data_IF_388174848762
#
_entry.id   IF_388174848762
#
_cell.length_a   1.000
_cell.length_b   1.000
_cell.length_c   1.000
_cell.angle_alpha   90.00
_cell.angle_beta   90.00
_cell.angle_gamma   90.00
#
_symmetry.space_group_name_H-M   'P 1'
#
loop_
_entity.id
_entity.type
_entity.pdbx_description
1 polymer ?
#
# COMPACT_ATOMS: atom_id res chain seq x y z
N UNK A 1 0.02 -17.13 -1.08
CA UNK A 1 0.53 -15.96 -1.19
C UNK A 1 -0.58 -14.91 -1.67
N UNK A 2 -0.42 -13.89 -2.19
CA UNK A 2 -0.66 -12.87 -2.23
C UNK A 2 -0.55 -12.72 -4.22
N UNK A 3 -1.97 -12.58 -4.42
CA UNK A 3 -2.16 -13.19 -5.84
C UNK A 3 -2.05 -11.24 -6.28
N UNK A 4 -1.35 -10.93 -7.83
CA UNK A 4 -0.78 -10.29 -8.31
C UNK A 4 -1.52 -10.41 -9.78
N UNK A 5 -1.60 -9.33 -10.46
CA UNK A 5 -1.28 -8.81 -11.86
C UNK A 5 -0.57 -7.81 -12.63
N UNK A 6 0.12 -8.14 -13.82
CA UNK A 6 0.40 -6.94 -13.98
C UNK A 6 2.02 -7.39 -15.06
N UNK A 7 2.24 -6.60 -15.46
CA UNK A 7 4.06 -6.65 -16.44
C UNK A 7 4.84 -5.12 -15.74
N UNK A 8 5.89 -5.58 -16.26
CA UNK A 8 6.97 -4.44 -15.69
C UNK A 8 6.70 -3.19 -17.04
N UNK A 9 6.64 -3.59 -18.26
CA UNK A 9 6.46 -3.02 -19.31
C UNK A 9 5.01 -2.55 -19.58
N UNK A 10 3.99 -2.89 -19.13
CA UNK A 10 2.88 -1.88 -19.17
C UNK A 10 2.00 -1.53 -18.15
N UNK A 11 1.51 -0.16 -17.94
CA UNK A 11 0.78 0.67 -17.12
C UNK A 11 -0.54 0.07 -17.55
N UNK A 12 -1.87 -0.35 -16.58
CA UNK A 12 -2.99 -0.46 -17.22
C UNK A 12 -3.54 0.15 -15.79
N UNK A 13 -5.17 0.94 -16.00
CA UNK A 13 -5.92 2.08 -15.22
C UNK A 13 -6.60 1.53 -14.58
N UNK A 14 -6.63 1.69 -13.01
CA UNK A 14 -7.08 1.65 -12.02
C UNK A 14 -8.13 2.24 -11.61
N UNK A 15 -9.50 1.97 -11.51
CA UNK A 15 -10.57 3.45 -10.88
C UNK A 15 -9.88 3.60 -9.17
N UNK A 16 -10.07 4.80 -8.72
CA UNK A 16 -9.59 4.80 -7.38
C UNK A 16 -10.59 5.42 -6.38
N UNK A 17 -11.20 5.32 -5.57
CA UNK A 17 -11.57 5.44 -4.50
C UNK A 17 -12.66 7.13 -5.12
N UNK A 18 -11.77 7.74 -5.66
CA UNK A 18 -11.91 9.61 -5.92
C UNK A 18 -12.42 9.59 -7.48
N UNK A 19 -12.47 7.97 -7.29
CA UNK A 19 -13.54 8.34 -9.21
C UNK A 19 -12.55 7.98 -10.60
N UNK A 20 -11.08 8.77 -10.01
CA UNK A 20 -9.79 8.76 -10.86
C UNK A 20 -9.32 7.40 -11.42
N UNK A 21 -8.97 7.77 -12.40
CA UNK A 21 -7.84 6.52 -13.24
C UNK A 21 -6.58 6.50 -12.63
N UNK A 22 -6.05 5.80 -11.97
CA UNK A 22 -4.63 6.24 -11.92
C UNK A 22 -3.74 5.06 -12.54
N UNK A 23 -2.57 4.95 -13.03
CA UNK A 23 -2.20 4.04 -13.80
C UNK A 23 -1.32 3.29 -12.95
N UNK A 24 -1.03 1.53 -13.05
CA UNK A 24 0.22 1.06 -12.11
C UNK A 24 -0.14 -0.13 -13.42
N UNK A 25 1.26 -0.84 -13.07
CA UNK A 25 1.76 -1.73 -13.91
C UNK A 25 1.60 -3.05 -13.10
N UNK A 26 1.73 -3.16 -11.87
CA UNK A 26 1.14 -4.85 -11.21
C UNK A 26 0.05 -4.02 -9.97
N UNK A 27 -0.82 -4.80 -10.00
CA UNK A 27 -1.97 -4.58 -8.80
C UNK A 27 -2.24 -5.80 -8.46
N UNK A 28 -2.91 -5.83 -7.12
CA UNK A 28 -3.99 -7.56 -6.83
C UNK A 28 -4.84 -7.18 -7.85
N UNK A 29 -4.69 -8.95 -7.79
CA UNK A 29 -5.62 -9.51 -8.88
C UNK A 29 -7.18 -9.23 -9.10
N UNK A 30 -7.82 -8.77 -7.33
CA UNK A 30 -8.86 -8.07 -7.31
C UNK A 30 -9.41 -7.33 -7.48
N UNK A 31 -8.59 -6.57 -8.04
CA UNK A 31 -8.70 -5.16 -8.92
C UNK A 31 -8.86 -5.09 -10.40
N UNK A 32 -10.04 -4.43 -11.08
CA UNK A 32 -9.73 -4.52 -12.44
C UNK A 32 -9.01 -3.50 -13.37
N UNK A 33 -8.53 -3.49 -14.02
CA UNK A 33 -7.62 -3.12 -15.15
C UNK A 33 -8.09 -2.64 -16.56
N UNK A 34 -7.90 -1.42 -16.76
CA UNK A 34 -8.38 -0.53 -17.74
C UNK A 34 -7.31 -0.10 -19.05
N UNK A 35 -7.88 -0.13 -20.42
CA UNK A 35 -6.91 1.02 -20.76
C UNK A 35 -7.07 1.93 -21.07
N UNK A 36 -8.32 2.60 -20.72
CA UNK A 36 -8.99 4.25 -20.76
C UNK A 36 -10.35 3.87 -20.41
N UNK A 37 -10.45 5.71 -20.27
CA UNK A 37 -12.23 6.22 -19.98
C UNK A 37 -13.05 5.72 -21.03
N UNK A 38 -12.51 5.30 -22.27
CA UNK A 38 -13.40 5.21 -22.85
C UNK A 38 -14.59 3.81 -22.97
N UNK A 39 -13.50 2.77 -22.11
CA UNK A 39 -13.90 1.46 -21.96
C UNK A 39 -15.70 1.99 -21.17
N UNK A 40 -15.80 2.75 -19.90
CA UNK A 40 -16.98 3.11 -19.60
C UNK A 40 -17.90 3.96 -20.22
N UNK A 41 -17.76 4.49 -21.85
CA UNK A 41 -18.33 4.86 -22.49
C UNK A 41 -19.97 4.78 -22.96
N UNK A 42 -20.86 4.86 -22.73
CA UNK A 42 -21.96 4.43 -23.08
C UNK A 42 -22.92 3.23 -22.04
N UNK A 43 -21.97 2.55 -20.66
CA UNK A 43 -21.85 1.61 -19.94
C UNK A 43 -23.25 1.94 -19.06
N UNK A 44 -24.19 1.23 -18.57
CA UNK A 44 -24.85 1.35 -17.39
C UNK A 44 -24.32 0.59 -15.99
N UNK A 45 -23.84 1.63 -15.15
CA UNK A 45 -23.18 1.45 -13.82
C UNK A 45 -24.04 1.56 -12.58
N UNK A 46 -23.76 0.46 -11.68
CA UNK A 46 -24.67 0.96 -10.78
C UNK A 46 -23.46 0.97 -9.80
N UNK A 47 -23.44 2.09 -9.18
CA UNK A 47 -22.63 2.41 -7.94
C UNK A 47 -23.00 2.01 -6.80
N UNK A 48 -22.67 0.83 -5.86
CA UNK A 48 -23.53 -0.10 -4.70
C UNK A 48 -22.33 0.87 -3.48
N UNK A 49 -22.50 0.99 -2.51
CA UNK A 49 -22.25 1.08 -1.42
C UNK A 49 -22.68 0.34 0.15
N UNK A 50 -22.57 0.38 1.39
CA UNK A 50 -23.09 -0.25 2.99
C UNK A 50 -23.38 0.91 2.76
N UNK A 51 -24.69 0.86 3.76
CA UNK A 51 -25.27 1.28 4.08
C UNK A 51 -24.67 2.13 5.61
N UNK A 52 -24.33 3.76 5.67
CA UNK A 52 -23.55 4.45 6.35
C UNK A 52 -22.08 3.84 6.30
N UNK A 53 -21.43 3.05 5.41
CA UNK A 53 -19.83 3.42 5.03
C UNK A 53 -19.64 4.98 4.33
N UNK A 54 -18.56 5.16 5.15
CA UNK A 54 -17.83 6.38 4.71
C UNK A 54 -16.46 6.53 4.18
N UNK A 55 -15.46 5.65 4.24
CA UNK A 55 -14.60 5.75 3.76
C UNK A 55 -14.17 5.38 2.13
N UNK A 56 -15.99 5.03 1.48
CA UNK A 56 -16.13 5.66 0.12
C UNK A 56 -17.10 6.04 -0.39
N UNK A 57 -17.23 7.48 -0.61
CA UNK A 57 -17.97 8.17 -1.34
C UNK A 57 -18.62 7.77 -2.69
N UNK A 58 -19.66 7.14 -2.83
CA UNK A 58 -20.47 6.63 -4.26
C UNK A 58 -20.32 8.16 -5.24
N UNK A 59 -20.68 9.51 -4.53
CA UNK A 59 -21.00 10.70 -5.92
C UNK A 59 -19.96 10.44 -6.31
N UNK A 60 -18.24 10.81 -5.61
CA UNK A 60 -16.75 10.93 -6.47
C UNK A 60 -17.16 9.61 -7.59
N UNK A 61 -17.02 8.75 -7.22
CA UNK A 61 -16.85 7.53 -8.32
C UNK A 61 -18.20 8.24 -9.32
N UNK A 62 -19.31 7.73 -9.04
CA UNK A 62 -20.82 8.25 -9.89
C UNK A 62 -20.40 9.36 -10.96
N UNK A 63 -19.59 10.76 -10.23
CA UNK A 63 -19.67 11.98 -10.92
C UNK A 63 -18.63 11.75 -11.97
N UNK A 64 -17.41 10.79 -11.53
CA UNK A 64 -16.22 10.52 -12.31
C UNK A 64 -16.56 9.54 -13.37
N UNK A 65 -17.54 8.74 -13.46
CA UNK A 65 -17.65 7.57 -14.17
C UNK A 65 -18.65 8.32 -15.23
N UNK A 66 -19.40 9.45 -15.12
CA UNK A 66 -20.50 9.67 -16.09
C UNK A 66 -19.57 10.69 -16.76
N UNK A 67 -18.61 11.51 -16.44
CA UNK A 67 -17.14 12.25 -16.91
C UNK A 67 -17.39 11.64 -17.89
N UNK A 68 -17.21 9.64 -17.58
CA UNK A 68 -16.48 8.92 -18.93
C UNK A 68 -17.49 8.88 -19.76
N UNK A 69 -18.48 9.13 -19.52
CA UNK A 69 -19.49 9.04 -20.53
C UNK A 69 -20.63 7.64 -20.35
N UNK A 70 -20.40 7.45 -18.61
CA UNK A 70 -21.37 6.13 -18.40
C UNK A 70 -22.48 6.66 -17.69
N UNK A 71 -23.46 5.83 -17.98
CA UNK A 71 -24.93 6.18 -17.37
C UNK A 71 -25.19 5.34 -15.82
N UNK A 72 -25.03 6.32 -14.73
CA UNK A 72 -24.32 5.47 -13.29
C UNK A 72 -26.21 5.88 -12.79
N UNK A 73 -26.66 5.20 -11.41
CA UNK A 73 -27.22 4.96 -10.55
C UNK A 73 -26.46 4.46 -9.28
N UNK A 74 -27.10 4.94 -8.13
CA UNK A 74 -26.15 4.04 -6.59
C UNK A 74 -27.43 4.08 -6.05
N UNK A 75 -26.52 2.42 -5.16
CA UNK A 75 -27.88 2.18 -4.27
C UNK A 75 -26.83 1.51 -3.05
N UNK A 76 -27.82 1.63 -2.05
CA UNK A 76 -26.93 1.34 -0.78
C UNK A 76 -27.59 -0.22 -0.44
N UNK A 77 -26.43 -1.12 -0.08
CA UNK A 77 -26.36 -2.62 0.42
C UNK A 77 -27.02 -2.39 2.26
N UNK A 78 -27.80 -2.88 2.39
CA UNK A 78 -28.53 -3.24 3.66
C UNK A 78 -28.25 -4.68 4.11
N UNK A 79 -27.73 -5.10 5.11
CA UNK A 79 -27.68 -6.02 5.81
C UNK A 79 -27.57 -6.53 7.37
N UNK A 80 -28.93 -6.75 7.61
CA UNK A 80 -28.99 -6.35 9.66
C UNK A 80 -27.54 -6.28 10.24
N UNK A 81 -26.73 -7.32 10.19
CA UNK A 81 -25.78 -7.38 10.90
C UNK A 81 -24.71 -6.45 10.99
N UNK A 82 -24.25 -5.94 9.63
CA UNK A 82 -23.99 -4.82 9.07
C UNK A 82 -24.67 -3.56 9.97
N UNK A 83 -25.77 -3.71 9.93
CA UNK A 83 -26.18 -2.31 9.93
C UNK A 83 -26.27 -1.94 11.85
N UNK A 84 -26.10 -3.26 12.20
CA UNK A 84 -25.97 -2.88 13.67
C UNK A 84 -24.62 -2.74 14.19
N UNK A 85 -23.63 -2.23 13.64
CA UNK A 85 -22.33 -1.67 13.64
C UNK A 85 -22.89 -0.20 13.37
N UNK A 86 -23.44 0.21 12.92
CA UNK A 86 -23.99 1.93 12.96
C UNK A 86 -24.52 2.19 14.32
N UNK A 87 -24.87 1.79 14.99
CA UNK A 87 -25.24 1.97 16.63
C UNK A 87 -23.77 2.54 16.96
N UNK A 88 -22.67 2.05 16.38
CA UNK A 88 -21.48 2.81 17.17
C UNK A 88 -20.55 3.52 15.89
N UNK A 89 -20.68 4.94 15.41
CA UNK A 89 -20.07 5.06 13.97
C UNK A 89 -18.83 4.62 14.06
N UNK A 90 -17.65 4.69 14.93
CA UNK A 90 -16.64 4.38 14.64
C UNK A 90 -16.36 2.85 14.74
N UNK A 91 -17.48 2.11 14.73
CA UNK A 91 -17.12 0.60 14.11
C UNK A 91 -18.00 0.47 12.64
N UNK A 92 -18.29 1.57 11.80
CA UNK A 92 -18.28 1.41 10.61
C UNK A 92 -17.13 1.63 9.88
N UNK A 93 -15.72 1.11 10.36
CA UNK A 93 -14.56 1.22 9.36
C UNK A 93 -14.38 -0.20 8.76
N UNK A 94 -14.18 -0.06 7.15
CA UNK A 94 -13.86 -0.94 6.32
C UNK A 94 -13.20 -2.50 6.89
N UNK A 95 -12.53 -2.60 7.96
CA UNK A 95 -12.10 -3.96 8.60
C UNK A 95 -13.35 -4.40 9.48
N UNK A 96 -13.99 -3.56 9.89
CA UNK A 96 -14.93 -4.45 11.18
C UNK A 96 -16.15 -4.35 9.85
N UNK A 97 -16.78 -4.18 8.90
CA UNK A 97 -17.54 -4.66 7.79
C UNK A 97 -17.04 -5.35 7.10
N UNK A 98 -15.45 -5.93 6.95
CA UNK A 98 -15.41 -7.03 6.39
C UNK A 98 -14.98 -8.02 7.11
N UNK A 99 -15.09 -8.08 8.44
CA UNK A 99 -15.12 -9.04 9.22
C UNK A 99 -16.70 -9.58 9.41
N UNK A 100 -17.59 -8.78 9.51
CA UNK A 100 -19.12 -9.27 9.71
C UNK A 100 -18.93 -10.23 8.28
N UNK A 101 -18.75 -9.56 6.94
CA UNK A 101 -18.87 -9.81 5.93
C UNK A 101 -18.26 -11.07 5.81
N UNK A 102 -17.22 -11.53 5.70
CA UNK A 102 -16.40 -12.79 5.53
C UNK A 102 -16.72 -13.62 6.47
N UNK A 103 -18.16 -13.97 7.20
CA UNK A 103 -18.85 -14.53 7.82
C UNK A 103 -20.47 -15.59 6.70
N UNK A 104 -19.98 -16.68 6.81
CA UNK A 104 -20.65 -17.25 5.53
C UNK A 104 -21.98 -16.86 5.30
N UNK A 105 -22.66 -17.14 6.30
CA UNK A 105 -24.35 -16.58 6.40
C UNK A 105 -24.49 -15.16 5.73
N UNK A 106 -23.34 -14.17 6.26
CA UNK A 106 -23.63 -12.74 5.83
C UNK A 106 -23.03 -12.86 4.49
N UNK A 107 -21.85 -13.24 3.80
CA UNK A 107 -21.57 -14.09 2.66
C UNK A 107 -22.21 -14.19 1.18
N UNK A 108 -23.44 -15.10 1.97
CA UNK A 108 -24.26 -15.73 1.00
C UNK A 108 -25.57 -14.46 1.02
N UNK A 109 -25.22 -13.35 1.63
CA UNK A 109 -27.14 -12.48 1.50
C UNK A 109 -26.15 -11.44 0.44
N UNK A 110 -24.98 -10.78 1.11
CA UNK A 110 -24.48 -10.14 -0.20
C UNK A 110 -23.97 -10.39 -1.31
N UNK A 111 -23.91 -11.61 -1.51
CA UNK A 111 -23.87 -12.31 -2.96
C UNK A 111 -25.16 -12.36 -4.14
N UNK A 112 -26.35 -12.33 -2.94
CA UNK A 112 -27.85 -12.49 -3.54
C UNK A 112 -27.92 -11.13 -4.11
N UNK A 113 -27.79 -9.85 -2.65
CA UNK A 113 -27.78 -8.22 -3.27
C UNK A 113 -27.04 -8.17 -4.41
N UNK A 114 -26.05 -8.67 -4.75
CA UNK A 114 -24.90 -8.25 -5.61
C UNK A 114 -25.65 -9.10 -6.73
N UNK A 115 -26.07 -10.19 -6.87
CA UNK A 115 -26.78 -10.64 -8.08
C UNK A 115 -27.69 -10.00 -8.84
N UNK A 116 -28.93 -9.90 -7.62
CA UNK A 116 -29.62 -8.62 -8.31
C UNK A 116 -29.43 -7.13 -8.43
N UNK A 117 -28.37 -6.53 -7.96
CA UNK A 117 -27.67 -5.24 -8.63
C UNK A 117 -27.47 -5.62 -9.99
N UNK A 118 -26.76 -6.46 -10.33
CA UNK A 118 -26.23 -6.50 -11.79
C UNK A 118 -27.22 -6.89 -13.03
N UNK A 119 -28.53 -7.20 -12.57
CA UNK A 119 -29.40 -6.97 -12.78
C UNK A 119 -29.77 -5.78 -14.39
N UNK A 120 -30.00 -5.43 -15.22
CA UNK A 120 -29.91 -4.63 -16.57
C UNK A 120 -28.55 -3.54 -16.46
N UNK A 121 -27.87 -3.81 -15.95
CA UNK A 121 -26.30 -3.17 -15.94
C UNK A 121 -25.24 -4.15 -16.08
N UNK A 122 -24.38 -3.35 -16.83
CA UNK A 122 -23.05 -3.58 -17.77
C UNK A 122 -21.98 -3.97 -16.28
N UNK A 123 -21.80 -3.05 -15.32
CA UNK A 123 -21.28 -3.38 -14.10
C UNK A 123 -21.80 -2.88 -12.98
N UNK A 124 -21.30 -3.36 -11.66
CA UNK A 124 -21.46 -2.99 -10.54
C UNK A 124 -20.04 -2.88 -9.70
N UNK A 125 -20.18 -1.55 -9.08
CA UNK A 125 -19.13 -1.01 -8.64
C UNK A 125 -19.54 -1.17 -6.82
N UNK A 126 -18.52 -1.39 -6.56
CA UNK A 126 -18.05 -2.01 -4.89
C UNK A 126 -16.95 -1.45 -4.14
N UNK A 127 -17.14 -0.87 -3.01
CA UNK A 127 -15.73 -0.76 -2.32
C UNK A 127 -15.17 -2.47 -2.03
N UNK A 128 -14.02 -2.51 -1.62
CA UNK A 128 -12.79 -3.40 -1.38
C UNK A 128 -13.26 -3.78 0.17
N UNK A 129 -14.09 -3.14 0.94
CA UNK A 129 -14.70 -3.83 2.07
C UNK A 129 -14.72 -5.19 2.32
N UNK A 130 -14.24 -6.13 1.90
CA UNK A 130 -14.33 -7.60 1.93
C UNK A 130 -12.84 -8.81 1.60
N UNK A 131 -13.38 -9.56 2.23
CA UNK A 131 -12.27 -10.71 2.54
C UNK A 131 -11.54 -10.36 3.09
N UNK A 132 -10.92 -9.78 4.19
CA UNK A 132 -10.16 -9.45 5.08
C UNK A 132 -9.32 -10.76 5.66
N UNK A 133 -9.80 -11.82 6.46
CA UNK A 133 -8.97 -12.86 6.19
C UNK A 133 -8.64 -13.88 5.09
N UNK A 134 -9.66 -13.74 3.92
CA UNK A 134 -8.88 -14.70 2.52
C UNK A 134 -9.64 -14.49 1.59
N UNK A 135 -9.39 -14.13 0.44
CA UNK A 135 -9.96 -13.98 -1.05
C UNK A 135 -10.92 -14.73 -1.12
N UNK A 136 -11.59 -16.26 -0.24
CA UNK A 136 -12.66 -16.32 -0.78
C UNK A 136 -14.05 -15.68 -1.22
N UNK A 137 -14.33 -14.71 0.05
CA UNK A 137 -15.65 -14.06 -0.34
C UNK A 137 -14.88 -13.20 -2.01
N UNK A 138 -13.78 -12.42 -2.10
CA UNK A 138 -13.58 -11.89 -3.49
C UNK A 138 -13.62 -12.28 -4.56
N UNK A 139 -13.03 -13.85 -4.39
CA UNK A 139 -13.22 -14.64 -5.40
C UNK A 139 -14.81 -15.42 -6.01
N UNK A 140 -15.72 -15.57 -4.66
CA UNK A 140 -16.97 -16.18 -4.55
C UNK A 140 -17.93 -14.62 -5.26
N UNK A 141 -17.32 -13.59 -4.98
CA UNK A 141 -18.12 -12.42 -5.90
C UNK A 141 -17.93 -12.37 -7.39
N UNK A 142 -16.64 -12.33 -7.24
CA UNK A 142 -16.23 -12.41 -9.19
C UNK A 142 -17.00 -13.74 -9.61
N UNK A 143 -17.00 -14.53 -9.56
CA UNK A 143 -17.87 -15.59 -10.25
C UNK A 143 -18.97 -15.64 -10.16
N UNK A 144 -19.92 -15.10 -9.08
CA UNK A 144 -21.26 -15.07 -8.49
C UNK A 144 -21.79 -13.55 -9.47
N UNK A 145 -20.87 -12.70 -9.67
CA UNK A 145 -21.03 -11.31 -10.69
C UNK A 145 -20.32 -10.74 -11.33
N UNK A 146 -19.83 -11.44 -12.36
CA UNK A 146 -18.53 -11.57 -13.17
C UNK A 146 -18.28 -9.35 -13.62
N UNK A 147 -19.26 -9.10 -13.41
CA UNK A 147 -18.78 -7.57 -13.75
C UNK A 147 -18.75 -6.47 -12.83
N UNK A 148 -18.95 -6.85 -11.73
CA UNK A 148 -18.04 -6.37 -10.45
C UNK A 148 -16.98 -5.95 -10.77
N UNK A 149 -16.80 -4.48 -10.26
CA UNK A 149 -15.95 -3.74 -10.16
C UNK A 149 -15.19 -2.98 -8.54
N UNK A 150 -14.71 -4.02 -8.06
CA UNK A 150 -13.94 -3.56 -6.99
C UNK A 150 -13.16 -2.33 -6.27
N UNK A 151 -13.55 -1.37 -5.95
CA UNK A 151 -12.58 -0.05 -6.26
C UNK A 151 -12.08 -0.42 -4.37
N UNK A 152 -10.53 0.46 -4.54
CA UNK A 152 -10.17 -0.18 -3.20
C UNK A 152 -10.49 1.37 -2.12
N UNK A 153 -10.37 1.19 -1.35
CA UNK A 153 -11.00 2.40 0.11
C UNK A 153 -9.84 2.95 0.66
N UNK A 154 -10.35 4.64 1.37
CA UNK A 154 -9.45 5.22 2.03
C UNK A 154 -9.20 3.76 2.98
N UNK A 155 -7.35 4.60 3.63
CA UNK A 155 -6.66 3.63 4.73
C UNK A 155 -7.80 3.78 6.10
N UNK A 156 -7.60 2.84 6.69
CA UNK A 156 -6.91 1.43 6.34
C UNK A 156 -7.86 0.46 5.12
N UNK A 157 -7.26 0.06 4.47
CA UNK A 157 -7.41 -0.80 3.32
C UNK A 157 -7.73 -2.22 3.59
N UNK A 158 -8.82 -2.65 3.19
CA UNK A 158 -9.18 -4.21 3.48
C UNK A 158 -7.86 -5.13 2.85
N UNK A 159 -7.38 -5.03 1.53
CA UNK A 159 -6.41 -5.12 0.57
C UNK A 159 -5.38 -5.03 1.09
N UNK A 160 -5.25 -4.36 1.34
CA UNK A 160 -3.63 -3.62 1.84
C UNK A 160 -3.37 -4.38 3.79
N UNK A 161 -4.29 -4.73 4.27
CA UNK A 161 -3.98 -5.23 5.70
C UNK A 161 -4.25 -6.93 5.49
N UNK A 162 -4.88 -7.33 4.61
CA UNK A 162 -4.93 -8.58 4.06
C UNK A 162 -3.33 -9.26 3.37
N UNK A 163 -3.19 -8.41 2.70
CA UNK A 163 -1.62 -8.32 1.78
C UNK A 163 -0.54 -7.96 3.02
N UNK A 164 -0.68 -7.38 3.95
CA UNK A 164 0.65 -6.94 5.03
C UNK A 164 0.70 -8.93 5.75
N UNK A 165 -0.43 -9.02 6.13
CA UNK A 165 -1.07 -10.23 6.81
C UNK A 165 -0.61 -12.02 6.03
N UNK A 166 -0.58 -11.62 4.87
CA UNK A 166 -0.28 -13.15 3.91
C UNK A 166 0.89 -12.86 3.80
N UNK A 167 1.50 -11.65 3.84
CA UNK A 167 3.53 -11.86 3.62
C UNK A 167 3.42 -11.92 5.02
N UNK A 168 3.56 -11.73 6.22
CA UNK A 168 4.08 -11.78 7.08
C UNK A 168 3.79 -13.46 7.48
N UNK A 169 2.72 -13.85 7.30
CA UNK A 169 2.57 -15.09 7.53
C UNK A 169 3.37 -16.38 6.72
N UNK A 170 3.84 -15.65 5.52
CA UNK A 170 4.60 -16.18 3.89
C UNK A 170 6.12 -16.47 5.24
N UNK A 171 6.35 -15.47 5.80
CA UNK A 171 7.61 -14.80 5.92
C UNK A 171 7.83 -16.13 7.46
N UNK A 172 7.08 -15.69 8.89
CA UNK A 172 7.44 -16.94 9.49
C UNK A 172 6.90 -17.99 9.27
N UNK A 173 6.40 -18.30 8.01
CA UNK A 173 6.39 -20.16 7.26
C UNK A 173 7.81 -20.71 6.95
N UNK A 174 8.40 -19.69 6.62
CA UNK A 174 9.72 -19.66 5.65
C UNK A 174 10.93 -19.15 6.98
N UNK A 175 10.47 -19.27 7.87
CA UNK A 175 11.70 -19.46 8.94
C UNK A 175 12.43 -18.04 9.80
N UNK A 176 11.36 -16.63 9.28
CA UNK A 176 11.65 -15.85 9.97
C UNK A 176 10.81 -15.03 10.65
N UNK A 177 11.65 -15.01 11.35
CA UNK A 177 11.29 -13.88 13.49
C UNK A 177 10.72 -12.55 12.96
N UNK A 178 9.64 -12.32 13.27
CA UNK A 178 9.13 -10.91 13.14
C UNK A 178 9.22 -10.11 14.84
N UNK A 179 9.53 -9.26 14.55
CA UNK A 179 9.40 -8.35 16.36
C UNK A 179 8.97 -7.47 16.14
N UNK A 180 7.60 -8.09 16.86
CA UNK A 180 6.28 -7.07 16.51
C UNK A 180 6.56 -6.11 17.86
N UNK A 181 6.82 -4.21 18.04
CA UNK A 181 6.99 -3.41 18.81
C UNK A 181 8.20 -3.76 19.30
N UNK A 182 9.41 -4.03 18.63
CA UNK A 182 10.58 -3.40 18.67
C UNK A 182 11.25 -2.77 17.97
N UNK A 183 12.21 -1.90 17.96
CA UNK A 183 13.00 -1.05 16.92
C UNK A 183 14.36 -0.95 17.66
N UNK A 184 15.50 -1.38 16.43
CA UNK A 184 16.39 -0.77 16.69
C UNK A 184 16.95 0.31 16.81
N UNK A 185 17.89 0.47 17.77
CA UNK A 185 18.15 2.05 18.39
C UNK A 185 19.66 2.47 17.63
N UNK A 186 20.28 1.31 17.90
CA UNK A 186 22.06 1.59 17.76
C UNK A 186 22.65 0.26 16.46
N UNK A 187 23.76 0.85 16.23
CA UNK A 187 24.26 -0.05 15.77
C UNK A 187 25.92 -0.31 16.10
N UNK A 188 26.76 -1.54 15.63
CA UNK A 188 27.96 -1.67 15.79
C UNK A 188 28.43 -1.78 14.48
N UNK A 189 29.64 -0.69 13.83
CA UNK A 189 30.36 -0.72 12.82
C UNK A 189 31.22 -0.81 12.70
N UNK A 190 32.41 -1.58 12.42
CA UNK A 190 33.50 -1.78 12.59
C UNK A 190 34.39 -2.50 11.08
N UNK A 191 35.40 -1.71 10.48
CA UNK A 191 36.17 -2.00 9.47
C UNK A 191 35.33 -1.60 8.07
N UNK A 192 34.35 -1.30 8.47
CA UNK A 192 33.13 -1.34 6.89
C UNK A 192 32.12 -2.07 6.91
N UNK A 193 32.15 -3.17 8.10
CA UNK A 193 30.82 -3.69 8.10
C UNK A 193 30.19 -3.71 9.72
N UNK A 194 28.86 -3.76 9.37
CA UNK A 194 28.26 -4.23 10.52
C UNK A 194 28.34 -4.79 11.28
N UNK A 195 28.34 -5.23 12.28
CA UNK A 195 28.59 -6.45 13.65
C UNK A 195 27.24 -6.77 13.87
N UNK A 196 27.20 -5.73 15.11
CA UNK A 196 25.84 -5.83 15.15
C UNK A 196 24.93 -5.14 15.59
N UNK A 197 23.19 -5.47 15.29
CA UNK A 197 22.49 -4.34 15.97
C UNK A 197 21.80 -4.01 17.24
N UNK A 198 21.23 -3.44 17.90
CA UNK A 198 20.73 -3.74 19.41
C UNK A 198 19.34 -2.99 19.34
N UNK A 199 18.32 -3.88 19.93
CA UNK A 199 17.12 -3.10 19.62
C UNK A 199 16.05 -2.78 21.73
N UNK A 200 15.39 -2.14 21.50
CA UNK A 200 14.81 -1.40 22.68
C UNK A 200 15.08 -2.77 23.34
N UNK A 201 14.00 -3.71 22.84
CA UNK A 201 13.42 -5.46 23.16
C UNK A 201 14.60 -5.80 24.46
N UNK A 202 16.00 -5.93 23.60
CA UNK A 202 17.24 -7.09 23.56
C UNK A 202 18.40 -6.22 24.48
N UNK A 203 17.78 -5.10 24.71
CA UNK A 203 19.01 -3.87 25.44
C UNK A 203 20.50 -4.18 24.52
N UNK A 204 21.47 -4.69 25.73
CA UNK A 204 22.92 -4.75 25.21
C UNK A 204 23.03 -6.07 24.29
N UNK A 205 22.30 -6.99 23.91
CA UNK A 205 22.33 -8.30 23.24
C UNK A 205 21.82 -7.70 21.91
N UNK A 206 23.61 -8.04 21.66
CA UNK A 206 23.19 -7.28 19.81
C UNK A 206 22.99 -8.78 19.13
N UNK A 207 22.19 -8.13 18.05
CA UNK A 207 21.91 -8.78 16.99
C UNK A 207 22.69 -9.31 15.89
N UNK A 208 23.21 -10.55 15.75
CA UNK A 208 24.52 -10.63 14.33
C UNK A 208 23.92 -11.23 13.16
N UNK A 209 24.28 -10.72 12.00
CA UNK A 209 24.16 -11.55 10.89
C UNK A 209 25.62 -11.12 9.77
N UNK A 210 24.94 -12.14 9.04
CA UNK A 210 26.09 -11.97 7.58
C UNK A 210 25.74 -11.03 6.75
N UNK A 211 24.49 -10.27 6.86
CA UNK A 211 23.79 -9.33 6.20
C UNK A 211 22.78 -8.56 6.77
N UNK A 212 22.18 -7.22 6.35
CA UNK A 212 21.33 -6.29 7.18
C UNK A 212 20.75 -5.60 6.30
N UNK A 213 19.87 -5.08 5.66
CA UNK A 213 18.78 -4.51 4.91
C UNK A 213 18.08 -3.56 5.56
N UNK A 214 18.29 -2.01 5.39
CA UNK A 214 17.64 -1.35 6.03
C UNK A 214 16.45 -0.85 5.12
N UNK A 215 15.04 -0.82 5.96
CA UNK A 215 13.91 -1.08 5.40
C UNK A 215 13.10 -0.08 5.60
N UNK A 216 13.50 0.97 6.94
CA UNK A 216 13.24 1.86 7.82
C UNK A 216 12.02 2.47 7.53
N UNK A 217 12.26 3.37 6.25
CA UNK A 217 11.09 4.13 5.40
C UNK A 217 11.90 5.76 5.37
N UNK A 218 10.88 6.29 4.95
CA UNK A 218 11.02 7.64 4.99
C UNK A 218 10.99 8.48 6.27
N UNK A 219 10.78 9.91 6.13
CA UNK A 219 10.81 10.88 7.28
C UNK A 219 9.15 10.01 8.29
N UNK A 220 8.31 9.69 7.37
CA UNK A 220 6.70 9.40 8.01
C UNK A 220 6.57 7.96 8.59
N UNK A 221 8.06 7.76 8.25
CA UNK A 221 8.68 6.33 9.60
C UNK A 221 9.73 6.58 10.16
N UNK A 222 9.91 7.30 10.73
CA UNK A 222 11.65 7.65 11.20
C UNK A 222 12.41 7.06 10.62
N UNK A 223 12.62 6.64 8.96
CA UNK A 223 13.72 5.91 8.44
C UNK A 223 14.81 7.19 8.55
N UNK A 224 14.06 8.49 8.53
CA UNK A 224 14.75 9.99 8.29
C UNK A 224 14.51 10.86 9.25
N UNK A 225 15.36 11.63 10.03
CA UNK A 225 15.16 12.47 10.93
C UNK A 225 15.53 13.84 10.22
N UNK A 226 14.80 14.93 9.93
CA UNK A 226 15.15 16.57 10.10
C UNK A 226 15.15 17.05 11.31
N UNK A 227 16.84 17.94 11.07
CA UNK A 227 17.14 18.70 12.47
C UNK A 227 17.02 19.88 11.33
N UNK A 228 17.61 20.92 12.25
CA UNK A 228 17.48 22.71 11.95
C UNK A 228 18.35 22.45 9.98
N UNK A 229 19.16 21.58 10.21
CA UNK A 229 20.26 22.29 9.20
C UNK A 229 21.05 20.94 8.46
N UNK A 230 20.18 19.42 8.90
CA UNK A 230 20.67 18.64 8.29
C UNK A 230 19.40 17.38 8.21
N UNK A 231 19.57 16.34 7.46
CA UNK A 231 18.57 15.30 7.82
C UNK A 231 19.74 13.95 7.75
N UNK A 232 19.16 13.18 9.03
CA UNK A 232 19.85 11.98 9.39
C UNK A 232 19.08 10.76 9.17
N UNK A 233 20.15 9.70 9.12
CA UNK A 233 19.91 8.43 9.07
C UNK A 233 19.89 8.01 10.76
N UNK A 234 18.92 7.63 11.46
CA UNK A 234 19.18 7.81 12.97
C UNK A 234 20.18 6.47 13.84
N UNK A 235 19.57 4.84 12.98
CA UNK A 235 20.16 4.12 13.41
C UNK A 235 21.97 3.62 13.16
N UNK A 236 22.39 4.24 11.94
CA UNK A 236 23.93 3.96 11.21
C UNK A 236 24.55 5.47 11.53
N UNK A 237 24.14 6.04 11.11
CA UNK A 237 24.29 7.77 10.78
C UNK A 237 25.05 7.74 9.48
N UNK A 238 23.72 6.91 8.57
CA UNK A 238 24.53 6.84 7.01
C UNK A 238 24.71 8.44 6.28
N UNK A 239 25.30 8.07 5.40
CA UNK A 239 25.29 9.23 4.36
C UNK A 239 24.13 9.73 3.95
N UNK A 240 23.29 11.09 3.81
CA UNK A 240 22.01 11.41 3.23
C UNK A 240 22.13 12.20 2.16
N UNK A 241 21.29 11.28 1.09
CA UNK A 241 21.26 12.76 0.08
C UNK A 241 20.32 13.57 0.16
N UNK A 242 20.18 15.19 0.48
CA UNK A 242 19.79 16.00 0.85
C UNK A 242 19.88 17.25 -0.06
N UNK A 243 19.25 18.08 -0.11
CA UNK A 243 19.54 19.68 -0.50
C UNK A 243 20.32 20.61 0.45
N UNK A 244 21.31 20.89 0.51
CA UNK A 244 22.26 21.64 1.69
C UNK A 244 21.36 23.25 2.11
N UNK A 245 20.77 23.38 0.87
CA UNK A 245 20.00 25.05 1.01
C UNK A 245 18.37 24.38 1.61
N UNK A 246 18.42 24.87 3.03
CA UNK A 246 17.08 24.71 3.21
C UNK A 246 15.72 25.39 2.58
N UNK A 247 16.19 25.97 1.98
CA UNK A 247 15.33 27.18 0.92
C UNK A 247 14.24 26.00 0.25
N UNK A 248 15.72 25.35 -0.40
CA UNK A 248 15.00 23.99 -1.61
C UNK A 248 14.24 22.86 -0.81
N UNK A 249 13.83 22.75 0.65
CA UNK A 249 13.45 21.34 1.23
C UNK A 249 11.88 21.15 0.87
N UNK A 250 10.98 22.68 0.55
CA UNK A 250 10.10 22.82 1.11
C UNK A 250 9.77 24.20 -0.26
N UNK A 251 8.37 24.09 -1.24
CA UNK A 251 8.06 24.98 -1.50
C UNK A 251 6.83 25.19 -0.71
N UNK A 252 6.78 26.90 -0.97
CA UNK A 252 5.80 27.45 -0.39
C UNK A 252 4.22 27.21 -0.76
N UNK A 253 3.91 26.57 -2.47
CA UNK A 253 3.30 25.74 -2.75
C UNK A 253 2.58 24.49 -2.67
N UNK A 254 1.66 23.76 -1.73
CA UNK A 254 1.53 23.12 -0.54
C UNK A 254 1.58 21.68 -2.38
N UNK A 255 0.88 22.08 -3.62
CA UNK A 255 0.82 20.98 -4.47
C UNK A 255 2.12 20.76 -5.00
N UNK A 256 3.02 21.86 -5.23
CA UNK A 256 3.97 21.79 -5.91
C UNK A 256 4.99 20.55 -5.52
N UNK A 257 6.01 20.21 -6.45
CA UNK A 257 7.29 19.51 -5.98
C UNK A 257 8.18 19.83 -4.56
N UNK A 258 8.06 19.07 -3.44
CA UNK A 258 8.78 19.18 -2.56
C UNK A 258 10.20 18.93 -2.22
N UNK A 259 11.07 19.21 -2.11
CA UNK A 259 12.51 18.72 -2.18
C UNK A 259 13.04 17.43 -1.46
N UNK A 260 12.15 17.93 -0.11
CA UNK A 260 12.03 16.65 1.17
C UNK A 260 11.91 15.42 0.41
N UNK A 261 11.09 14.90 -0.55
CA UNK A 261 10.17 14.25 -1.13
C UNK A 261 11.25 13.24 -1.51
N UNK A 262 12.38 13.73 -2.01
CA UNK A 262 13.72 12.87 -2.96
C UNK A 262 14.95 12.77 -1.87
N UNK A 263 14.72 12.95 -0.85
CA UNK A 263 15.89 12.53 0.14
C UNK A 263 15.92 11.55 1.18
N UNK A 264 17.00 10.69 1.09
CA UNK A 264 16.94 9.32 1.32
C UNK A 264 18.56 9.44 1.29
N UNK A 265 18.91 7.72 1.79
CA UNK A 265 19.81 7.08 2.21
C UNK A 265 20.95 6.82 1.10
N UNK A 266 22.28 7.84 0.83
CA UNK A 266 23.16 7.41 -0.18
C UNK A 266 23.68 5.87 -0.34
N UNK A 267 23.28 5.59 -1.97
CA UNK A 267 24.12 4.04 -1.89
C UNK A 267 24.84 3.81 -3.07
N UNK A 268 25.86 2.46 -3.09
CA UNK A 268 26.35 2.26 -4.89
C UNK A 268 25.16 1.78 -5.19
N UNK A 269 25.49 1.73 -6.90
CA UNK A 269 24.28 0.78 -7.57
C UNK A 269 24.00 -0.26 -7.20
N UNK A 270 24.22 -0.96 -6.27
CA UNK A 270 24.17 -2.38 -5.85
C UNK A 270 23.19 -2.35 -4.18
N UNK A 271 22.59 -0.68 -3.93
CA UNK A 271 22.13 -0.67 -2.77
C UNK A 271 22.91 -0.68 -1.70
N UNK A 272 24.47 -1.23 -1.49
CA UNK A 272 25.23 -0.72 -0.24
C UNK A 272 25.37 0.17 0.01
N UNK A 273 24.72 0.59 1.22
CA UNK A 273 24.48 2.09 2.21
C UNK A 273 26.23 2.68 1.92
N UNK A 274 26.38 3.91 2.26
CA UNK A 274 27.06 5.04 2.62
C UNK A 274 27.48 5.76 3.93
N UNK A 275 28.96 5.37 4.10
CA UNK A 275 28.78 6.45 5.54
C UNK A 275 30.23 6.88 5.79
N UNK A 276 30.58 7.76 5.60
CA UNK A 276 31.38 8.98 5.57
C UNK A 276 32.17 8.97 4.78
N UNK A 277 31.64 8.67 3.19
CA UNK A 277 31.88 8.57 1.72
C UNK A 277 32.40 6.96 1.66
N UNK A 278 32.40 5.94 2.36
CA UNK A 278 32.55 5.19 2.14
C UNK A 278 31.85 4.02 1.93
N UNK A 279 31.59 2.80 1.24
CA UNK A 279 30.08 1.59 1.42
C UNK A 279 30.58 1.16 2.96
N UNK A 280 29.79 0.19 3.10
CA UNK A 280 29.62 -0.40 3.79
C UNK A 280 29.04 -2.03 3.27
N UNK A 281 30.07 -3.25 3.39
CA UNK A 281 29.99 -4.01 2.84
C UNK A 281 28.63 -5.30 2.87
N UNK A 282 27.84 -5.21 4.05
CA UNK A 282 27.27 -5.79 4.29
C UNK A 282 25.68 -5.13 4.65
N UNK A 283 25.81 -4.14 4.42
CA UNK A 283 24.23 -3.06 4.40
C UNK A 283 24.23 -2.52 3.04
N UNK A 284 22.69 -3.16 2.96
CA UNK A 284 22.02 -2.52 1.91
C UNK A 284 20.62 -1.46 2.37
N UNK A 285 20.25 -0.77 1.85
CA UNK A 285 18.75 -0.28 1.61
C UNK A 285 17.77 -0.67 0.69
N UNK A 286 16.73 -0.67 1.06
CA UNK A 286 15.78 -0.93 0.09
C UNK A 286 14.64 0.37 -0.05
N UNK A 287 13.82 0.24 -0.48
CA UNK A 287 12.39 1.23 -0.75
C UNK A 287 12.47 2.53 -0.05
N UNK A 288 11.38 3.32 0.51
CA UNK A 288 11.27 4.38 0.66
C UNK A 288 12.47 5.23 1.63
N UNK A 289 13.16 4.39 1.90
CA UNK A 289 14.54 5.28 3.00
C UNK A 289 15.94 5.49 1.70
N UNK A 290 15.63 5.06 0.68
CA UNK A 290 16.35 5.40 -0.82
C UNK A 290 15.95 6.66 -0.95
N UNK A 291 17.27 7.68 -1.51
CA UNK A 291 17.36 8.64 -2.44
C UNK A 291 16.62 8.65 -3.66
N UNK A 292 17.22 9.83 -4.23
CA UNK A 292 17.00 10.13 -5.75
C UNK A 292 15.07 9.68 -6.25
N UNK A 293 14.34 9.40 -5.43
CA UNK A 293 12.86 9.50 -6.35
C UNK A 293 11.68 9.85 -5.52
N UNK A 294 10.81 10.58 -6.53
CA UNK A 294 9.53 11.24 -5.66
C UNK A 294 8.22 10.25 -5.64
N UNK A 295 8.22 9.15 -4.41
CA UNK A 295 7.07 8.15 -4.13
C UNK A 295 5.67 8.71 -4.84
N UNK A 296 5.51 10.52 -3.82
CA UNK A 296 3.97 10.98 -3.81
C UNK A 296 3.75 11.79 -5.36
N UNK A 297 4.79 12.03 -6.30
CA UNK A 297 4.21 12.38 -6.91
C UNK A 297 4.60 11.61 -8.19
N UNK A 298 5.31 10.66 -8.42
CA UNK A 298 5.65 9.68 -9.22
C UNK A 298 4.36 8.47 -8.83
N UNK A 299 4.05 8.45 -7.76
CA UNK A 299 2.80 7.14 -7.68
C UNK A 299 4.04 5.98 -7.53
N UNK A 300 4.75 5.63 -7.62
CA UNK A 300 5.79 4.67 -8.12
C UNK A 300 6.43 4.11 -6.40
N UNK A 301 6.29 4.75 -4.78
CA UNK A 301 6.77 4.06 -4.12
C UNK A 301 6.41 2.33 -3.57
N UNK A 302 5.35 2.23 -3.80
CA UNK A 302 5.36 0.12 -3.83
C UNK A 302 6.45 -0.69 -5.11
N UNK A 303 6.56 0.15 -6.15
CA UNK A 303 6.97 -0.35 -7.38
C UNK A 303 8.71 -0.31 -7.08
N UNK A 304 9.04 0.83 -6.27
CA UNK A 304 10.66 0.82 -5.92
C UNK A 304 10.66 -0.19 -4.44
N UNK A 305 9.84 -0.10 -3.91
CA UNK A 305 10.11 -0.70 -2.67
C UNK A 305 9.99 -2.32 -2.83
N UNK A 306 9.26 -2.90 -4.22
CA UNK A 306 9.15 -4.09 -4.27
C UNK A 306 10.27 -4.57 -4.87
N UNK A 307 10.83 -3.65 -6.01
CA UNK A 307 12.07 -4.00 -7.18
C UNK A 307 13.35 -3.98 -6.64
N UNK A 308 13.48 -3.10 -5.53
CA UNK A 308 14.76 -2.79 -5.04
C UNK A 308 14.91 -3.63 -3.68
N UNK A 309 13.87 -4.42 -3.44
CA UNK A 309 13.74 -5.34 -2.48
C UNK A 309 14.27 -6.57 -2.96
N UNK A 310 13.48 -7.05 -4.19
CA UNK A 310 14.08 -8.31 -4.70
C UNK A 310 15.61 -8.14 -4.99
N UNK A 311 15.86 -7.02 -6.10
CA UNK A 311 17.61 -6.85 -6.30
C UNK A 311 18.26 -7.38 -5.29
N UNK A 312 18.41 -6.34 -4.31
CA UNK A 312 18.65 -6.98 -2.64
C UNK A 312 19.02 -8.07 -2.37
N UNK A 313 17.95 -8.79 -2.59
CA UNK A 313 17.78 -10.23 -2.12
C UNK A 313 18.60 -11.19 -3.09
N UNK A 314 18.38 -10.75 -4.44
CA UNK A 314 18.94 -11.71 -5.51
C UNK A 314 20.56 -11.50 -5.29
N UNK A 315 21.44 -10.40 -4.90
CA UNK A 315 22.55 -10.14 -4.93
C UNK A 315 23.62 -10.35 -3.47
N UNK A 316 22.49 -10.84 -2.63
CA UNK A 316 22.93 -11.01 -1.26
C UNK A 316 24.20 -11.80 -1.18
N UNK A 317 25.19 -11.59 -1.04
CA UNK A 317 26.41 -12.15 -1.21
C UNK A 317 26.58 -13.16 0.14
#
# INVERSE_FOLDING_TARGET
GVEVEGEATENALHLTPMGTLKPAWLTLSEFNRFKGAEEFKGKKVRVANIAGFLDFNMKFVTDALEDMGAKCCQELIHIEEVDRLRKSPTEMRATNIARVLDKENIHNQLLTILKNYSIGVDAVVLPAAVGLASQKLVKALRKAVPSVILVPTMPPSVSGIRTQQQLRREFERLGGVFMLGDSVVRADVEGGKVKAVYTINHADNGIKADNYILTTGSFFSNGLVAHSNEIVEPVFGLDVDFAADRAEWCDPQFFNKQGYQTFGVATDANFNVKKEGKVLENLYAAGSVLSGFNALYEGCGAGVALLTALYVADNLK
#
